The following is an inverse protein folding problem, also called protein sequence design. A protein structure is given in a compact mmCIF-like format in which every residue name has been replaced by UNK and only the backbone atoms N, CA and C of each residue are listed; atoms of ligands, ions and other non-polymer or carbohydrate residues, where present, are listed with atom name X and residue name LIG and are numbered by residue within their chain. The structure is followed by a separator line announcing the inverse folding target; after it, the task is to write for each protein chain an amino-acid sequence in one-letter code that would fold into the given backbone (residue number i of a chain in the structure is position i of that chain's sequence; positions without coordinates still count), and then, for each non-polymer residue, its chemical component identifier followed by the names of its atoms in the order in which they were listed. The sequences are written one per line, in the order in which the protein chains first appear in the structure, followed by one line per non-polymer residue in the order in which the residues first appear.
data_IF_775117038411
#
_entry.id   IF_775117038411
#
_cell.length_a   1.000
_cell.length_b   1.000
_cell.length_c   1.000
_cell.angle_alpha   90.00
_cell.angle_beta   90.00
_cell.angle_gamma   90.00
#
_symmetry.space_group_name_H-M   'P 1'
#
loop_
_entity.id
_entity.type
_entity.pdbx_description
1 polymer ?
#
# COMPACT_ATOMS: atom_id res chain seq x y z
N UNK A 1 6.11 21.97 -2.71
CA UNK A 1 5.35 21.06 -1.69
C UNK A 1 5.10 21.49 -0.24
N UNK A 2 4.07 20.75 0.18
CA UNK A 2 4.24 20.63 1.60
C UNK A 2 4.92 19.37 1.81
N UNK A 3 6.25 19.43 2.97
CA UNK A 3 6.83 18.93 3.28
C UNK A 3 6.30 17.09 4.11
N UNK A 4 5.12 17.80 4.17
CA UNK A 4 4.68 15.86 4.36
C UNK A 4 3.89 15.38 3.56
N UNK A 5 3.49 16.11 2.51
CA UNK A 5 3.26 14.95 1.32
C UNK A 5 4.71 14.56 1.03
N UNK A 6 5.61 15.31 0.62
CA UNK A 6 7.22 14.60 0.22
C UNK A 6 7.29 13.15 1.29
N UNK A 7 7.31 13.25 2.30
CA UNK A 7 7.52 12.34 2.78
C UNK A 7 6.92 10.97 3.18
N UNK A 8 5.76 11.90 2.69
CA UNK A 8 4.36 10.44 3.03
C UNK A 8 4.46 9.83 1.35
N UNK A 9 4.88 10.53 0.43
CA UNK A 9 5.19 9.94 -1.49
C UNK A 9 6.38 9.26 -1.42
N UNK A 10 6.93 9.80 -0.47
CA UNK A 10 8.28 8.71 -0.66
C UNK A 10 8.19 7.84 0.14
N UNK A 11 7.71 7.61 1.31
CA UNK A 11 7.55 6.38 2.41
C UNK A 11 6.87 5.37 1.39
N UNK A 12 5.73 5.70 0.21
CA UNK A 12 4.80 4.99 -0.56
C UNK A 12 5.84 4.75 -2.12
N UNK A 13 6.78 5.36 -2.59
CA UNK A 13 7.52 5.02 -3.56
C UNK A 13 8.74 3.88 -3.26
N UNK A 14 9.30 4.49 -2.17
CA UNK A 14 10.24 3.27 -1.60
C UNK A 14 9.31 1.79 -1.11
N UNK A 15 9.06 2.06 -0.25
CA UNK A 15 8.12 0.81 -0.19
C UNK A 15 7.14 0.04 -1.58
N UNK A 16 7.13 0.69 -2.58
CA UNK A 16 6.80 0.29 -3.87
C UNK A 16 7.70 -0.79 -4.59
N UNK A 17 9.14 0.50 -4.67
CA UNK A 17 10.21 -0.27 -5.38
C UNK A 17 11.02 -1.53 -4.69
N UNK A 18 10.59 -1.90 -2.85
CA UNK A 18 10.70 -3.63 -2.56
C UNK A 18 9.73 -4.30 -3.30
N UNK A 19 8.90 -4.35 -4.06
CA UNK A 19 7.77 -5.14 -5.01
C UNK A 19 8.12 -4.77 -6.00
N UNK A 20 9.02 -4.11 -6.62
CA UNK A 20 9.30 -3.90 -7.94
C UNK A 20 10.56 -4.60 -8.30
N UNK A 21 10.44 -5.88 -9.73
CA UNK A 21 11.50 -6.18 -10.36
C UNK A 21 12.57 -5.16 -10.93
N UNK A 22 11.25 -4.20 -12.01
CA UNK A 22 12.31 -3.09 -12.22
C UNK A 22 11.66 -1.56 -11.63
N UNK A 23 12.77 -0.60 -11.01
CA UNK A 23 12.76 0.33 -10.30
C UNK A 23 13.38 1.33 -11.31
N UNK A 24 13.44 2.50 -12.03
CA UNK A 24 13.92 3.40 -12.83
C UNK A 24 13.29 4.94 -12.83
N UNK A 25 14.16 5.70 -12.74
CA UNK A 25 14.35 7.24 -12.09
C UNK A 25 14.15 7.73 -14.00
N UNK A 26 13.21 8.02 -14.79
CA UNK A 26 13.64 8.84 -16.05
C UNK A 26 12.97 10.26 -16.13
N UNK A 27 13.54 11.32 -15.99
CA UNK A 27 13.34 12.40 -15.55
C UNK A 27 12.24 12.79 -14.45
N UNK A 28 11.13 13.17 -14.92
CA UNK A 28 9.74 13.56 -13.98
C UNK A 28 9.24 12.57 -13.77
N UNK A 29 9.69 11.21 -14.45
CA UNK A 29 8.77 9.98 -14.23
C UNK A 29 9.32 8.95 -13.26
N UNK A 30 8.88 7.99 -12.44
CA UNK A 30 9.69 7.10 -11.50
C UNK A 30 8.66 5.59 -11.96
N UNK A 31 9.28 4.98 -12.69
CA UNK A 31 8.68 3.69 -13.09
C UNK A 31 9.14 2.29 -11.91
N UNK A 32 7.94 1.82 -11.49
CA UNK A 32 7.79 0.47 -10.99
C UNK A 32 7.71 -0.52 -11.72
N UNK A 33 7.67 -1.83 -11.77
CA UNK A 33 7.46 -2.90 -12.25
C UNK A 33 7.46 -4.29 -12.26
N UNK A 34 6.87 -5.02 -11.77
CA UNK A 34 6.77 -6.44 -11.30
C UNK A 34 6.07 -7.23 -12.27
N UNK A 35 6.03 -7.83 -13.65
CA UNK A 35 5.41 -8.29 -14.22
C UNK A 35 4.61 -9.47 -13.62
N UNK A 36 5.16 -10.00 -12.78
CA UNK A 36 4.83 -11.28 -11.82
C UNK A 36 3.48 -10.87 -11.21
N UNK A 37 2.98 -9.63 -10.71
CA UNK A 37 2.44 -9.23 -9.98
C UNK A 37 1.00 -9.14 -10.78
N UNK A 38 1.26 -9.09 -12.08
CA UNK A 38 -0.22 -8.84 -13.34
C UNK A 38 -0.66 -7.43 -13.21
N UNK A 39 -1.59 -6.74 -13.90
CA UNK A 39 -1.90 -5.73 -14.01
C UNK A 39 -2.25 -5.05 -12.59
N UNK A 40 -1.16 -5.25 -11.93
CA UNK A 40 -1.75 -4.75 -9.91
C UNK A 40 -1.24 -3.00 -10.31
N UNK A 41 -2.41 -2.16 -9.73
CA UNK A 41 -2.36 -0.76 -9.99
C UNK A 41 -1.57 -0.11 -9.00
N UNK A 42 -1.37 -0.73 -8.52
CA UNK A 42 -0.35 -0.20 -7.13
C UNK A 42 0.97 -0.20 -7.46
N UNK A 43 1.55 -1.87 -7.75
CA UNK A 43 3.11 -2.21 -8.23
C UNK A 43 3.37 -2.17 -9.60
N UNK A 44 2.47 -2.13 -10.48
CA UNK A 44 2.90 -2.03 -11.86
C UNK A 44 2.62 -0.57 -12.48
N UNK A 45 2.97 0.54 -11.80
CA UNK A 45 2.73 1.93 -12.33
C UNK A 45 4.11 2.93 -12.47
N UNK A 46 3.72 4.17 -13.09
CA UNK A 46 4.55 5.08 -13.32
C UNK A 46 4.15 6.45 -12.23
N UNK A 47 4.87 7.02 -11.31
CA UNK A 47 4.69 7.68 -10.75
C UNK A 47 4.98 9.19 -11.41
N UNK A 48 4.50 9.99 -11.65
CA UNK A 48 4.87 11.45 -12.70
C UNK A 48 4.46 12.44 -11.20
N UNK A 49 5.95 13.15 -11.60
CA UNK A 49 5.47 14.56 -10.81
C UNK A 49 5.13 16.16 -11.29
N UNK A 50 4.97 16.55 -10.30
CA UNK A 50 3.66 17.77 -10.45
C UNK A 50 4.46 18.68 -11.73
N UNK A 51 5.84 18.75 -12.02
CA UNK A 51 6.17 19.77 -12.72
C UNK A 51 6.89 18.95 -14.15
N UNK A 52 6.26 17.74 -14.25
CA UNK A 52 6.45 17.47 -15.59
C UNK A 52 6.04 17.89 -16.37
N UNK A 53 6.82 18.41 -17.88
CA UNK A 53 6.27 19.26 -18.96
C UNK A 53 6.52 18.17 -20.26
N UNK A 54 7.06 17.41 -20.47
CA UNK A 54 7.40 16.44 -21.47
C UNK A 54 6.38 14.80 -21.52
N UNK A 55 5.19 14.54 -20.53
CA UNK A 55 5.19 13.65 -20.13
C UNK A 55 4.94 12.55 -21.37
N UNK A 56 4.03 13.00 -22.55
CA UNK A 56 3.85 12.04 -23.56
C UNK A 56 4.89 11.04 -24.40
N UNK A 57 6.15 12.44 -24.02
CA UNK A 57 7.34 11.92 -24.96
C UNK A 57 8.11 10.53 -23.80
N UNK A 58 8.23 10.99 -22.38
CA UNK A 58 8.60 10.45 -21.57
C UNK A 58 7.58 8.80 -21.82
N UNK A 59 6.40 9.18 -21.60
CA UNK A 59 5.62 7.41 -22.15
C UNK A 59 5.99 6.61 -22.70
N UNK A 60 6.07 7.75 -24.45
CA UNK A 60 6.37 6.89 -25.52
C UNK A 60 7.73 6.03 -25.18
N UNK A 61 8.82 6.89 -24.79
CA UNK A 61 10.06 6.08 -24.46
C UNK A 61 9.87 5.02 -23.47
N UNK A 62 9.06 5.15 -22.47
CA UNK A 62 8.66 3.91 -21.53
C UNK A 62 7.98 2.65 -22.12
N UNK A 63 6.82 3.11 -22.93
CA UNK A 63 6.54 1.93 -23.79
C UNK A 63 7.36 1.43 -25.24
N UNK A 64 8.33 2.26 -25.74
CA UNK A 64 9.17 1.55 -26.40
C UNK A 64 10.50 0.83 -25.83
N UNK A 65 11.01 1.27 -25.09
CA UNK A 65 11.60 0.27 -24.05
C UNK A 65 11.64 -0.76 -22.61
N UNK A 66 10.29 -0.21 -22.20
CA UNK A 66 9.93 -1.11 -20.91
C UNK A 66 8.54 -1.94 -20.88
N UNK A 67 8.57 -2.51 -22.38
CA UNK A 67 7.02 -3.20 -22.60
C UNK A 67 7.75 -4.33 -22.09
N UNK A 68 7.76 -4.69 -20.62
CA UNK A 68 7.90 -6.30 -19.99
C UNK A 68 6.65 -7.31 -19.66
N UNK A 69 6.07 -7.50 -20.82
CA UNK A 69 4.93 -8.22 -20.90
C UNK A 69 3.19 -8.19 -20.17
N UNK A 70 3.35 -6.92 -19.61
CA UNK A 70 2.48 -6.07 -19.24
C UNK A 70 1.48 -5.59 -20.59
N UNK A 71 0.12 -5.17 -20.71
CA UNK A 71 -1.03 -4.65 -21.29
C UNK A 71 -1.01 -3.29 -20.77
N UNK A 72 -0.71 -3.15 -19.40
CA UNK A 72 -0.70 -1.53 -19.36
C UNK A 72 0.02 -1.42 -17.80
N UNK A 73 0.40 0.11 -17.58
CA UNK A 73 0.92 0.30 -16.36
C UNK A 73 -0.37 1.13 -15.83
N UNK A 74 -0.32 1.62 -14.88
CA UNK A 74 -0.93 2.92 -14.29
C UNK A 74 -0.33 3.95 -13.31
N UNK A 75 -0.80 5.22 -14.21
CA UNK A 75 0.01 6.48 -13.74
C UNK A 75 -0.78 7.01 -12.73
N UNK A 76 0.27 7.39 -11.79
CA UNK A 76 0.05 8.07 -10.13
C UNK A 76 0.28 9.16 -10.50
N UNK A 77 -0.47 10.65 -10.01
CA UNK A 77 -0.06 11.60 -10.10
C UNK A 77 -0.99 12.70 -8.88
N UNK A 78 -0.12 13.36 -8.41
CA UNK A 78 -0.89 13.72 -6.87
C UNK A 78 -1.32 14.67 -7.65
N UNK A 79 -2.77 15.09 -6.93
CA UNK A 79 -3.90 16.29 -7.32
C UNK A 79 -3.29 17.69 -7.00
N UNK A 80 -2.92 18.34 -8.00
CA UNK A 80 -3.21 19.65 -7.99
C UNK A 80 -4.14 20.10 -9.33
N UNK A 81 -4.89 21.16 -8.97
CA UNK A 81 -6.23 21.84 -9.87
C UNK A 81 -5.44 22.24 -11.63
N UNK A 82 -4.22 22.51 -11.21
CA UNK A 82 -3.35 22.82 -12.48
C UNK A 82 -3.22 21.90 -13.42
N UNK A 83 -2.73 20.25 -13.09
CA UNK A 83 -2.26 19.51 -13.29
C UNK A 83 -2.76 18.66 -14.04
N UNK A 84 -4.75 18.42 -13.38
CA UNK A 84 -5.02 17.16 -14.09
C UNK A 84 -5.72 17.06 -15.80
N UNK A 85 -5.83 18.51 -16.00
CA UNK A 85 -5.90 18.91 -17.18
C UNK A 85 -5.40 18.45 -18.37
N UNK A 86 -4.05 18.13 -18.36
CA UNK A 86 -2.71 17.97 -19.17
C UNK A 86 -2.96 16.53 -19.20
N UNK A 87 -2.97 15.10 -18.60
CA UNK A 87 -3.05 14.13 -19.47
C UNK A 87 -4.18 13.42 -19.69
N UNK A 88 -4.20 12.99 -21.01
CA UNK A 88 -4.96 12.77 -22.17
C UNK A 88 -4.91 11.31 -22.08
N UNK A 89 -5.29 10.55 -20.84
CA UNK A 89 -5.52 9.09 -20.54
C UNK A 89 -6.64 8.76 -19.89
N UNK A 90 -7.66 7.77 -20.13
CA UNK A 90 -8.32 7.32 -19.63
C UNK A 90 -8.48 7.48 -18.16
N UNK A 91 -9.06 7.81 -17.01
CA UNK A 91 -9.00 7.80 -15.79
C UNK A 91 -9.21 6.74 -14.98
N UNK A 92 -8.46 5.98 -14.39
CA UNK A 92 -9.05 4.66 -13.37
C UNK A 92 -9.66 5.01 -12.01
N UNK A 93 -8.82 6.13 -11.50
CA UNK A 93 -9.60 6.55 -10.56
C UNK A 93 -8.79 7.39 -9.10
N UNK A 94 -9.27 7.48 -8.18
CA UNK A 94 -8.61 8.16 -7.01
C UNK A 94 -7.82 7.59 -5.94
N UNK A 95 -6.84 7.78 -5.84
CA UNK A 95 -6.54 7.32 -4.64
C UNK A 95 -6.53 8.39 -3.03
N UNK A 96 -6.81 7.94 -2.41
CA UNK A 96 -6.78 9.13 -1.25
C UNK A 96 -5.51 8.52 0.42
N UNK A 97 -4.54 8.91 0.20
CA UNK A 97 -3.57 9.56 1.34
C UNK A 97 -4.22 9.69 2.72
N UNK A 98 -4.45 9.04 3.57
CA UNK A 98 -4.67 9.44 4.80
C UNK A 98 -3.33 9.02 5.85
N UNK A 99 -3.59 10.12 6.67
CA UNK A 99 -2.43 9.96 8.10
C UNK A 99 -3.43 9.66 9.28
N UNK A 100 -2.98 9.29 10.23
CA UNK A 100 -3.57 9.08 11.45
C UNK A 100 -2.04 9.50 12.68
N UNK A 101 -2.72 10.54 13.58
CA UNK A 101 -1.76 11.29 14.60
C UNK A 101 -1.82 9.84 15.78
N UNK A 102 -0.56 9.28 15.89
CA UNK A 102 -0.59 8.49 16.55
C UNK A 102 -0.95 8.82 18.32
N UNK A 103 -0.83 10.00 18.51
CA UNK A 103 -0.66 10.76 19.93
C UNK A 103 -2.31 10.63 20.14
N UNK A 104 -2.97 11.32 18.84
CA UNK A 104 -4.53 11.26 19.42
C UNK A 104 -5.08 10.13 19.28
N UNK A 105 -4.88 8.96 19.11
CA UNK A 105 -5.23 7.93 18.31
C UNK A 105 -5.93 7.34 19.98
N UNK A 106 -7.32 6.88 20.22
CA UNK A 106 -8.17 6.03 20.84
C UNK A 106 -8.19 4.75 20.65
N UNK A 107 -7.11 4.15 21.54
CA UNK A 107 -7.54 2.49 21.75
C UNK A 107 -8.55 1.56 21.78
N UNK A 108 -9.11 1.02 21.05
CA UNK A 108 -10.13 -0.10 21.73
C UNK A 108 -9.90 -1.64 21.64
N UNK A 109 -10.07 -2.54 22.24
CA UNK A 109 -9.04 -3.50 22.27
C UNK A 109 -10.30 -4.66 22.28
N UNK A 110 -10.39 -5.70 21.67
CA UNK A 110 -10.94 -6.77 21.29
C UNK A 110 -10.53 -8.25 21.80
N UNK A 111 -10.93 -8.56 23.12
CA UNK A 111 -10.65 -10.15 23.54
C UNK A 111 -10.30 -10.82 22.61
N UNK A 112 -10.71 -10.90 21.47
CA UNK A 112 -11.24 -12.41 20.80
C UNK A 112 -9.98 -12.01 19.80
N UNK A 113 -9.06 -11.09 19.54
CA UNK A 113 -8.50 -11.03 18.94
C UNK A 113 -7.19 -10.94 19.12
N UNK A 114 -5.82 -11.51 18.62
CA UNK A 114 -4.61 -11.55 18.93
C UNK A 114 -3.95 -11.55 18.36
N UNK A 115 -2.49 -10.37 18.15
CA UNK A 115 -1.66 -10.08 17.12
C UNK A 115 -0.33 -10.52 17.20
N UNK A 116 0.01 -11.44 16.07
CA UNK A 116 1.33 -11.78 16.38
C UNK A 116 2.40 -10.97 15.50
N UNK A 117 3.79 -10.65 15.94
CA UNK A 117 4.59 -10.19 14.95
C UNK A 117 5.47 -11.50 14.29
N UNK A 118 5.44 -11.70 13.24
CA UNK A 118 5.88 -12.49 12.18
C UNK A 118 7.19 -13.06 12.03
N UNK A 119 7.86 -13.98 12.66
CA UNK A 119 9.39 -14.22 12.23
C UNK A 119 9.21 -15.04 11.34
N UNK A 120 10.94 -15.52 10.86
CA UNK A 120 10.77 -16.30 9.65
C UNK A 120 10.21 -17.79 9.44
N UNK A 121 9.93 -18.35 10.88
CA UNK A 121 9.15 -19.81 10.56
C UNK A 121 7.53 -19.27 10.80
N UNK A 122 7.05 -18.62 10.88
CA UNK A 122 5.92 -17.94 10.88
C UNK A 122 5.28 -17.47 8.84
N UNK A 123 6.59 -17.11 8.07
CA UNK A 123 6.46 -16.56 7.17
C UNK A 123 5.07 -16.79 6.52
N UNK A 124 5.52 -18.28 6.46
CA UNK A 124 4.34 -18.84 5.43
C UNK A 124 2.89 -18.78 5.83
N UNK A 125 3.17 -18.32 7.22
CA UNK A 125 1.26 -18.19 7.80
C UNK A 125 0.92 -16.62 6.67
N UNK A 126 1.77 -15.57 7.17
CA UNK A 126 1.17 -14.42 6.98
C UNK A 126 1.30 -14.47 5.39
N UNK A 127 2.39 -14.30 3.97
CA UNK A 127 1.87 -15.06 2.95
C UNK A 127 0.04 -15.69 2.88
N UNK A 128 0.24 -17.12 3.23
CA UNK A 128 -1.26 -17.29 3.00
C UNK A 128 -2.46 -16.67 3.75
N UNK A 129 -2.42 -15.94 4.28
CA UNK A 129 -3.26 -14.93 5.24
C UNK A 129 -3.75 -13.52 4.56
N UNK A 130 -2.40 -13.19 3.73
CA UNK A 130 -2.41 -12.27 2.80
C UNK A 130 -2.91 -12.36 1.40
N UNK A 131 -2.60 -13.99 1.02
CA UNK A 131 -2.81 -14.18 -0.71
C UNK A 131 -4.75 -14.09 -0.53
N UNK A 132 -5.13 -14.68 0.39
CA UNK A 132 -6.37 -15.40 1.01
C UNK A 132 -7.31 -13.95 1.40
N UNK A 133 -6.92 -12.55 1.99
CA UNK A 133 -7.49 -11.61 2.17
C UNK A 133 -7.79 -10.65 0.89
N UNK A 134 -6.79 -11.14 -0.11
CA UNK A 134 -6.97 -10.39 -1.16
C UNK A 134 -7.27 -11.15 -2.51
N UNK A 135 -7.66 -12.05 -2.71
CA UNK A 135 -8.15 -13.00 -3.44
C UNK A 135 -6.82 -13.46 -4.38
N UNK A 136 -5.45 -13.41 -4.26
CA UNK A 136 -4.52 -13.46 -4.78
C UNK A 136 -3.43 -14.48 -4.68
N UNK A 137 -4.05 -15.61 -4.56
CA UNK A 137 -3.61 -16.88 -4.69
C UNK A 137 -2.53 -17.21 -5.80
N UNK A 138 -3.07 -16.82 -7.11
CA UNK A 138 -1.92 -16.83 -8.33
C UNK A 138 -0.57 -16.54 -8.32
N UNK A 139 -0.75 -15.09 -7.33
CA UNK A 139 0.94 -14.74 -7.09
C UNK A 139 1.61 -14.95 -6.09
N UNK A 140 0.88 -15.95 -5.39
CA UNK A 140 1.30 -16.19 -3.77
C UNK A 140 3.17 -16.58 -4.11
N UNK A 141 3.41 -17.26 -5.12
CA UNK A 141 4.69 -17.52 -5.41
C UNK A 141 5.80 -16.34 -5.28
N UNK A 142 5.59 -15.14 -6.11
CA UNK A 142 6.37 -14.21 -6.47
C UNK A 142 5.95 -13.67 -4.55
N UNK A 143 5.02 -13.43 -4.21
CA UNK A 143 4.88 -12.60 -3.18
C UNK A 143 5.92 -13.43 -1.95
N UNK A 144 5.73 -14.83 -1.81
CA UNK A 144 6.98 -15.34 -1.22
C UNK A 144 8.21 -14.82 -1.34
N UNK A 145 8.55 -14.60 -2.87
CA UNK A 145 10.22 -14.72 -3.01
C UNK A 145 10.15 -12.91 -2.91
N UNK A 146 9.21 -12.30 -2.93
CA UNK A 146 9.36 -10.88 -2.11
C UNK A 146 9.69 -10.43 -1.00
N UNK A 147 8.67 -10.78 -0.14
CA UNK A 147 8.34 -10.82 1.29
C UNK A 147 9.52 -11.73 1.89
N UNK A 148 10.25 -12.64 1.54
CA UNK A 148 11.62 -13.52 2.21
C UNK A 148 12.74 -12.78 1.73
N UNK A 149 12.65 -12.18 0.80
CA UNK A 149 13.93 -10.90 0.37
C UNK A 149 14.22 -9.99 1.29
N UNK A 150 13.18 -8.81 1.72
CA UNK A 150 12.50 -8.33 2.23
C UNK A 150 12.44 -8.46 3.71
N UNK A 151 12.07 -9.37 3.96
CA UNK A 151 11.93 -9.42 5.57
C UNK A 151 12.51 -8.70 6.91
N UNK A 152 13.96 -8.82 6.17
CA UNK A 152 14.27 -7.70 7.50
C UNK A 152 13.96 -6.38 7.49
N UNK A 153 13.11 -5.36 6.31
CA UNK A 153 13.19 -4.24 6.15
C UNK A 153 11.61 -4.17 7.01
N UNK A 154 10.88 -5.19 6.81
CA UNK A 154 9.43 -5.23 7.13
C UNK A 154 8.89 -5.76 8.47
N UNK A 155 8.34 -5.24 9.20
CA UNK A 155 7.03 -5.30 9.22
C UNK A 155 6.16 -6.15 9.81
N UNK A 156 5.71 -7.51 9.73
CA UNK A 156 4.85 -8.26 9.36
C UNK A 156 4.01 -8.66 10.87
N UNK A 157 2.84 -8.69 10.21
CA UNK A 157 1.86 -8.97 11.86
C UNK A 157 0.49 -9.92 11.07
N UNK A 158 0.54 -10.65 11.63
CA UNK A 158 -0.91 -11.79 11.48
C UNK A 158 -1.69 -11.24 13.04
N UNK A 159 -2.95 -11.72 12.63
CA UNK A 159 -4.16 -10.78 13.63
C UNK A 159 -5.18 -11.97 13.48
N UNK A 160 -5.03 -13.06 14.62
CA UNK A 160 -5.81 -14.21 14.89
C UNK A 160 -7.11 -14.11 15.74
N UNK A 161 -8.03 -14.68 15.59
CA UNK A 161 -9.32 -14.71 16.11
C UNK A 161 -9.63 -16.13 16.78
N UNK A 162 -9.75 -15.79 18.04
CA UNK A 162 -10.71 -16.93 18.69
C UNK A 162 -11.95 -17.28 18.43
N UNK A 163 -12.28 -18.43 18.03
CA UNK A 163 -13.66 -18.91 17.95
C UNK A 163 -13.58 -19.72 18.85
N UNK A 164 -14.67 -20.61 20.03
CA UNK A 164 -14.49 -21.52 20.97
C UNK A 164 -13.29 -22.02 21.26
N UNK A 165 -12.67 -20.96 21.77
CA UNK A 165 -11.15 -21.57 22.13
C UNK A 165 -9.65 -21.85 20.91
N UNK A 166 -10.76 -21.71 19.85
CA UNK A 166 -9.60 -22.04 18.34
C UNK A 166 -9.08 -21.03 18.11
N UNK A 167 -7.81 -21.13 17.62
CA UNK A 167 -7.38 -19.69 17.52
C UNK A 167 -7.13 -19.42 15.69
N UNK A 168 -7.60 -18.89 14.88
CA UNK A 168 -7.74 -18.73 13.37
C UNK A 168 -7.45 -17.61 13.23
N UNK A 169 -6.39 -17.88 12.19
CA UNK A 169 -5.84 -16.35 11.72
C UNK A 169 -6.67 -16.24 10.61
N UNK A 170 -6.76 -14.84 10.71
CA UNK A 170 -7.90 -14.26 10.37
C UNK A 170 -7.40 -12.88 9.33
N UNK A 171 -6.82 -12.28 9.84
CA UNK A 171 -6.06 -10.98 8.68
C UNK A 171 -4.31 -10.85 9.20
N UNK A 172 -3.98 -9.45 8.11
CA UNK A 172 -2.72 -9.34 8.35
C UNK A 172 -2.02 -7.87 7.98
N UNK A 173 -1.09 -7.73 8.40
CA UNK A 173 -0.66 -6.30 7.54
C UNK A 173 0.86 -6.51 7.40
N UNK A 174 1.58 -4.81 6.85
CA UNK A 174 2.96 -4.70 6.74
C UNK A 174 3.10 -3.68 6.93
N UNK A 175 3.94 -3.04 8.05
CA UNK A 175 4.53 -2.01 8.77
C UNK A 175 6.03 -1.74 7.64
N UNK A 176 5.75 -0.50 7.30
CA UNK A 176 7.09 0.47 6.77
C UNK A 176 7.30 1.25 7.32
N UNK A 177 8.83 1.42 7.73
CA UNK A 177 9.24 2.37 8.29
C UNK A 177 10.03 3.46 7.41
N UNK A 178 9.87 4.63 7.30
CA UNK A 178 10.88 5.33 6.68
C UNK A 178 10.35 6.70 6.66
N UNK A 179 11.26 7.69 7.13
CA UNK A 179 11.50 9.42 7.76
C UNK A 179 10.82 9.38 9.12
N UNK A 180 9.76 9.98 9.17
CA UNK A 180 9.23 10.30 10.36
C UNK A 180 7.84 9.55 10.90
N UNK A 181 7.83 8.19 9.61
CA UNK A 181 6.46 7.98 9.36
C UNK A 181 6.31 6.35 9.54
N UNK A 182 5.16 5.97 9.47
CA UNK A 182 4.91 4.54 9.29
C UNK A 182 3.81 4.10 8.53
N UNK A 183 3.85 3.56 6.88
CA UNK A 183 3.27 3.19 6.33
C UNK A 183 2.93 1.62 6.71
N UNK A 184 1.03 1.80 6.51
CA UNK A 184 0.24 0.34 6.94
C UNK A 184 -0.16 -0.18 5.74
N UNK A 185 0.57 -1.18 5.11
CA UNK A 185 0.28 -1.53 3.87
C UNK A 185 -0.02 -3.13 4.10
N UNK A 186 -1.33 -3.77 2.97
CA UNK A 186 -1.36 -5.42 2.95
C UNK A 186 -2.34 -5.45 4.24
N UNK A 187 -3.21 -4.12 4.67
CA UNK A 187 -4.19 -4.19 5.55
C UNK A 187 -4.98 -5.38 5.23
N UNK A 188 -5.38 -6.66 5.19
CA UNK A 188 -6.45 -7.47 5.05
C UNK A 188 -6.88 -8.19 5.93
N UNK A 189 -8.05 -8.67 5.87
CA UNK A 189 -9.07 -9.38 6.58
C UNK A 189 -9.25 -10.88 5.89
N UNK A 190 -9.63 -11.66 6.18
CA UNK A 190 -10.19 -13.11 5.45
C UNK A 190 -11.61 -13.11 5.43
N UNK A 191 -12.40 -13.26 4.40
CA UNK A 191 -13.82 -13.44 4.52
C UNK A 191 -14.20 -13.50 5.51
N UNK A 192 -13.97 -14.77 6.31
CA UNK A 192 -14.75 -15.52 7.01
C UNK A 192 -14.70 -14.48 8.65
N UNK A 193 -13.99 -13.74 8.80
CA UNK A 193 -13.69 -13.01 9.98
C UNK A 193 -13.63 -11.30 9.38
N UNK A 194 -14.31 -10.77 8.25
CA UNK A 194 -14.76 -9.36 8.48
C UNK A 194 -15.66 -9.06 8.89
N UNK A 195 -15.39 -7.61 9.24
CA UNK A 195 -16.71 -7.04 10.31
C UNK A 195 -16.71 -7.49 11.64
N UNK A 196 -15.52 -8.25 12.22
CA UNK A 196 -15.40 -8.72 13.67
C UNK A 196 -14.17 -8.01 14.26
N UNK A 197 -13.83 -6.66 13.82
CA UNK A 197 -12.62 -5.66 14.56
C UNK A 197 -11.41 -6.27 14.53
N UNK A 198 -10.62 -7.24 13.56
CA UNK A 198 -9.88 -8.00 12.45
C UNK A 198 -8.92 -6.18 12.31
N UNK A 199 -9.50 -5.89 11.11
CA UNK A 199 -8.45 -4.93 10.64
C UNK A 199 -8.02 -3.56 12.01
N UNK A 200 -8.99 -3.15 12.62
CA UNK A 200 -9.08 -2.54 14.02
C UNK A 200 -7.77 -2.98 15.51
N UNK A 201 -7.82 -4.51 15.05
CA UNK A 201 -6.62 -4.95 15.97
C UNK A 201 -4.98 -4.60 15.52
N UNK A 202 -5.15 -4.81 14.34
CA UNK A 202 -4.00 -4.43 13.27
C UNK A 202 -3.59 -3.30 13.46
N UNK A 203 -4.51 -1.96 13.48
CA UNK A 203 -4.07 -0.63 13.22
C UNK A 203 -3.49 -0.86 14.77
N UNK A 204 -4.70 -0.97 16.30
CA UNK A 204 -4.57 -0.72 17.50
C UNK A 204 -2.50 -1.52 17.72
N UNK A 205 -2.11 -2.23 16.81
CA UNK A 205 -0.75 -2.93 17.33
C UNK A 205 0.33 -1.90 16.47
N UNK A 206 -0.76 -1.69 14.85
CA UNK A 206 0.66 -0.48 14.55
C UNK A 206 0.54 0.93 15.04
N UNK A 207 -0.33 1.04 15.94
CA UNK A 207 -0.37 2.28 16.58
C UNK A 207 1.12 2.01 17.56
N UNK A 208 0.73 1.07 18.67
CA UNK A 208 1.66 0.74 19.50
C UNK A 208 2.78 0.35 19.03
N UNK A 209 3.26 0.31 17.97
CA UNK A 209 4.45 -0.21 17.56
C UNK A 209 5.08 1.43 17.74
N UNK A 210 4.22 1.92 16.58
CA UNK A 210 4.30 3.96 16.15
C UNK A 210 4.80 4.50 17.35
N UNK A 211 4.15 4.11 18.77
CA UNK A 211 4.49 5.53 19.95
C UNK A 211 5.32 4.70 20.77
N UNK A 212 5.87 3.06 20.40
CA UNK A 212 7.65 2.84 20.92
C UNK A 212 8.62 2.95 19.99
N UNK A 213 8.09 3.20 19.18
CA UNK A 213 9.68 3.69 18.26
C UNK A 213 9.59 5.24 17.66
N UNK A 214 8.77 6.39 18.78
CA UNK A 214 8.96 7.65 18.40
C UNK A 214 8.11 8.21 17.17
N UNK A 215 7.78 7.33 16.18
CA UNK A 215 6.85 7.65 15.24
C UNK A 215 5.67 8.05 15.74
N UNK A 216 5.33 9.60 14.94
CA UNK A 216 4.41 10.45 14.97
C UNK A 216 2.88 10.12 14.23
N UNK A 217 3.34 9.21 13.40
CA UNK A 217 1.92 9.27 12.14
C UNK A 217 2.01 7.95 11.40
N UNK A 218 0.58 7.23 10.93
CA UNK A 218 0.34 6.31 10.16
C UNK A 218 -0.04 6.30 9.28
N UNK A 219 0.48 6.36 7.87
CA UNK A 219 0.13 6.51 6.67
C UNK A 219 -0.51 4.94 6.04
N UNK A 220 -1.73 5.30 5.45
CA UNK A 220 -2.79 4.37 4.70
C UNK A 220 -3.09 5.09 3.30
N UNK A 221 -3.11 4.08 2.45
CA UNK A 221 -3.60 4.34 0.98
C UNK A 221 -4.92 3.74 0.54
N UNK A 222 -6.05 4.24 0.26
CA UNK A 222 -6.87 3.54 -0.08
C UNK A 222 -7.69 4.27 -1.86
N UNK A 223 -8.21 3.22 -2.56
CA UNK A 223 -9.03 3.59 -3.35
C UNK A 223 -10.15 4.47 -3.11
N UNK A 224 -10.62 5.73 -3.90
CA UNK A 224 -11.94 6.12 -3.69
C UNK A 224 -13.45 5.37 -3.66
N UNK A 225 -13.04 4.33 -4.79
CA UNK A 225 -14.60 3.77 -4.91
C UNK A 225 -15.02 2.72 -4.37
N UNK A 226 -13.20 2.10 -3.60
CA UNK A 226 -13.76 1.05 -2.77
C UNK A 226 -14.36 1.54 -1.16
N UNK A 227 -14.74 2.45 -1.16
CA UNK A 227 -15.12 2.97 0.24
C UNK A 227 -14.87 2.56 1.70
N UNK A 228 -13.92 2.64 1.86
CA UNK A 228 -12.99 2.51 2.66
C UNK A 228 -12.27 3.45 3.87
N UNK A 229 -12.34 4.96 3.12
CA UNK A 229 -12.15 6.25 3.54
C UNK A 229 -12.63 6.12 4.68
N UNK A 230 -14.63 5.51 5.18
CA UNK A 230 -15.28 6.05 6.14
C UNK A 230 -14.85 5.20 7.11
N UNK A 231 -14.13 4.16 7.20
CA UNK A 231 -13.75 3.07 7.95
C UNK A 231 -12.53 3.95 8.46
N UNK A 232 -11.72 4.31 7.81
CA UNK A 232 -10.35 5.27 8.28
C UNK A 232 -10.75 5.95 9.33
N UNK A 233 -11.30 7.54 8.44
CA UNK A 233 -12.05 8.31 8.93
C UNK A 233 -12.37 8.01 10.32
N UNK A 234 -13.49 6.78 11.07
CA UNK A 234 -13.99 6.65 12.27
C UNK A 234 -12.96 6.19 13.11
N UNK A 235 -11.75 5.66 12.62
CA UNK A 235 -10.14 5.36 13.82
C UNK A 235 -9.51 6.53 13.50
N UNK A 236 -10.07 7.88 13.40
CA UNK A 236 -9.34 9.35 13.16
C UNK A 236 -8.40 9.41 12.28
N UNK A 237 -8.46 8.69 11.01
CA UNK A 237 -7.58 9.19 10.12
C UNK A 237 -8.23 10.20 9.20
N UNK A 238 -7.29 10.98 8.61
CA UNK A 238 -7.70 12.17 8.01
C UNK A 238 -6.88 12.61 6.32
N UNK A 239 -7.41 12.94 5.48
CA UNK A 239 -7.27 12.74 4.23
C UNK A 239 -6.00 13.88 4.35
N UNK A 240 -4.72 13.12 3.16
CA UNK A 240 -4.12 14.28 3.34
C UNK A 240 -3.97 14.96 1.89
N UNK A 241 -4.19 14.18 0.91
CA UNK A 241 -3.60 14.21 -0.37
C UNK A 241 -4.51 13.38 -1.18
N UNK A 242 -4.78 13.40 -2.43
CA UNK A 242 -5.04 12.36 -3.76
C UNK A 242 -4.56 12.36 -4.92
N UNK A 243 -3.95 11.20 -5.11
CA UNK A 243 -3.29 11.04 -6.36
C UNK A 243 -4.90 10.59 -7.74
N UNK A 244 -4.94 10.80 -8.60
CA UNK A 244 -5.55 10.54 -9.73
C UNK A 244 -4.30 9.61 -10.29
N UNK A 245 -5.62 8.25 -11.00
CA UNK A 245 -4.61 7.16 -11.07
C UNK A 245 -5.40 7.00 -12.64
N UNK A 246 -4.48 7.22 -13.86
CA UNK A 246 -4.82 6.53 -14.64
C UNK A 246 -4.22 5.29 -15.80
N UNK A 247 -5.22 4.77 -16.78
CA UNK A 247 -4.36 3.53 -17.27
C UNK A 247 -3.51 3.96 -18.23
N UNK A 248 -2.53 3.43 -19.01
CA UNK A 248 -1.48 3.90 -19.72
C UNK A 248 -1.21 2.32 -20.35
N UNK A 249 -1.94 2.46 -21.60
CA UNK A 249 -1.97 0.83 -22.31
C UNK A 249 -0.62 1.21 -23.32
N UNK A 250 0.04 -0.33 -23.19
CA UNK A 250 1.11 -0.36 -24.41
C UNK A 250 1.04 -0.98 -25.37
N UNK A 251 0.06 -1.58 -25.83
CA UNK A 251 -0.21 -2.10 -27.13
C UNK A 251 -0.94 -0.68 -28.00
#
# INVERSE_FOLDING_TARGET
MDLGIEYTDDNESSFCSLWSRIHKKIDCVELFSNPELGDDYFFNRLNIKNWCNNVDDILNYIKTNYNYNLNSYHIHMICNIENSARLNKPKFGTMKILSLDVNKYVMHSNKYIEIDIVDRNSLKLWIDVFCRSFDSLNIKDEVRTIISKQFKKLTLLVAHYYLNQVKYPAGCCLLFEKNESIGLYCLGTTHDFRRKGVARELINNAVKMAKNNDYNSIIVQTLAKERYEEFYKRLGFRTMYKKMLYSFYLN
#
